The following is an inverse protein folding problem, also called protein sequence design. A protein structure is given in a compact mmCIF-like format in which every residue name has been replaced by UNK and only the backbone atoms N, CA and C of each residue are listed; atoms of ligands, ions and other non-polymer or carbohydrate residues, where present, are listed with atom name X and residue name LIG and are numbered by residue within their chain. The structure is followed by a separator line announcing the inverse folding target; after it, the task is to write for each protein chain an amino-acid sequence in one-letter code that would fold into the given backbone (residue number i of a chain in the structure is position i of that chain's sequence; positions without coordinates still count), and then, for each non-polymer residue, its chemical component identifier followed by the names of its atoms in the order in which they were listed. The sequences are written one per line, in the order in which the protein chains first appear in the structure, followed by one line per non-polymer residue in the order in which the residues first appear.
data_IF_668509885173
#
_entry.id   IF_668509885173
#
_cell.length_a   1.000
_cell.length_b   1.000
_cell.length_c   1.000
_cell.angle_alpha   90.00
_cell.angle_beta   90.00
_cell.angle_gamma   90.00
#
_symmetry.space_group_name_H-M   'P 1'
#
loop_
_entity.id
_entity.type
_entity.pdbx_description
1 polymer ?
#
# COMPACT_ATOMS: atom_id res chain seq x y z
N UNK A 1 48.46 -31.20 -53.24
CA UNK A 1 48.41 -30.59 -51.85
C UNK A 1 47.20 -29.54 -52.24
N UNK A 2 46.50 -29.50 -53.34
CA UNK A 2 45.84 -28.75 -53.69
C UNK A 2 44.50 -29.20 -53.79
N UNK A 3 43.89 -30.75 -53.81
CA UNK A 3 43.16 -30.93 -53.77
C UNK A 3 42.38 -31.46 -52.57
N UNK A 4 42.94 -31.77 -51.27
CA UNK A 4 43.05 -31.67 -50.14
C UNK A 4 42.02 -30.30 -49.44
N UNK A 5 42.38 -29.04 -49.94
CA UNK A 5 41.54 -27.80 -50.03
C UNK A 5 40.29 -27.89 -50.73
N UNK A 6 40.14 -28.75 -51.79
CA UNK A 6 39.03 -28.75 -51.95
C UNK A 6 38.14 -29.62 -51.58
N UNK A 7 38.00 -30.37 -51.51
CA UNK A 7 37.61 -31.95 -50.63
C UNK A 7 36.80 -31.12 -49.15
N UNK A 8 37.42 -30.49 -48.42
CA UNK A 8 37.07 -30.18 -47.10
C UNK A 8 36.68 -28.45 -46.69
N UNK A 9 36.79 -28.01 -47.89
CA UNK A 9 36.38 -26.87 -47.82
C UNK A 9 34.46 -26.47 -47.19
N UNK A 10 34.10 -27.36 -48.32
CA UNK A 10 32.55 -27.12 -47.80
C UNK A 10 32.42 -27.67 -46.23
N UNK A 11 32.72 -28.88 -46.17
CA UNK A 11 32.93 -28.96 -44.23
C UNK A 11 33.53 -27.73 -43.70
N UNK A 12 34.64 -27.19 -43.64
CA UNK A 12 35.13 -26.24 -43.20
C UNK A 12 34.01 -24.62 -43.33
N UNK A 13 33.26 -24.53 -44.35
CA UNK A 13 32.31 -23.41 -44.26
C UNK A 13 31.01 -23.81 -43.82
N UNK A 14 30.96 -25.24 -43.37
CA UNK A 14 29.43 -25.59 -42.64
C UNK A 14 29.52 -25.34 -40.99
N UNK A 15 31.07 -25.47 -40.61
CA UNK A 15 31.66 -25.60 -39.42
C UNK A 15 31.45 -23.45 -38.85
N UNK A 16 32.14 -23.25 -39.92
CA UNK A 16 32.32 -22.14 -39.97
C UNK A 16 30.72 -20.88 -39.68
N UNK A 17 29.92 -21.51 -40.12
CA UNK A 17 28.46 -20.78 -40.59
C UNK A 17 27.70 -21.58 -39.16
N UNK A 18 27.79 -22.76 -38.96
CA UNK A 18 27.46 -23.28 -37.54
C UNK A 18 27.95 -22.75 -36.58
N UNK A 19 29.38 -22.12 -36.50
CA UNK A 19 30.01 -21.47 -35.04
C UNK A 19 28.99 -20.20 -35.29
N UNK A 20 29.60 -19.54 -36.41
CA UNK A 20 28.53 -18.00 -35.90
C UNK A 20 26.82 -18.03 -35.49
N UNK A 21 26.47 -19.27 -36.75
CA UNK A 21 24.97 -19.32 -35.99
C UNK A 21 24.73 -19.73 -34.12
N UNK A 22 26.02 -20.66 -33.85
CA UNK A 22 25.73 -20.56 -32.56
C UNK A 22 25.97 -19.16 -32.05
N UNK A 23 26.97 -18.75 -32.42
CA UNK A 23 27.68 -17.41 -31.40
C UNK A 23 26.37 -16.36 -31.49
N UNK A 24 25.84 -16.06 -32.36
CA UNK A 24 24.74 -15.35 -33.01
C UNK A 24 23.16 -15.65 -31.90
N UNK A 25 23.31 -17.70 -31.95
CA UNK A 25 21.99 -17.34 -31.10
C UNK A 25 22.33 -17.27 -29.23
N UNK A 26 23.88 -17.75 -29.03
CA UNK A 26 24.29 -17.00 -27.62
C UNK A 26 24.50 -15.50 -27.29
N UNK A 27 25.17 -14.84 -28.25
CA UNK A 27 24.81 -13.69 -28.10
C UNK A 27 23.56 -12.44 -28.36
N UNK A 28 22.15 -13.25 -29.09
CA UNK A 28 20.80 -13.07 -29.14
C UNK A 28 20.38 -13.56 -27.87
N UNK A 29 20.63 -14.81 -27.34
CA UNK A 29 19.99 -15.21 -26.04
C UNK A 29 20.71 -14.35 -24.89
N UNK A 30 21.87 -13.85 -24.80
CA UNK A 30 22.16 -12.96 -23.65
C UNK A 30 21.58 -11.52 -24.18
N UNK A 31 21.43 -10.87 -24.96
CA UNK A 31 20.82 -9.74 -25.61
C UNK A 31 19.10 -10.21 -25.69
N UNK A 32 18.33 -11.26 -25.16
CA UNK A 32 17.41 -11.29 -24.74
C UNK A 32 16.77 -11.67 -23.20
N UNK A 33 18.13 -11.74 -22.00
CA UNK A 33 18.47 -11.50 -20.65
C UNK A 33 18.41 -9.96 -20.50
N UNK A 34 18.32 -9.28 -20.93
CA UNK A 34 19.00 -7.69 -20.52
C UNK A 34 18.37 -6.83 -22.04
N UNK A 35 16.69 -6.49 -21.97
CA UNK A 35 16.28 -5.88 -22.50
C UNK A 35 15.02 -5.34 -21.58
N UNK A 36 14.75 -4.34 -20.77
CA UNK A 36 13.37 -4.35 -20.20
C UNK A 36 12.43 -3.47 -21.96
N UNK A 37 11.60 -4.23 -22.23
CA UNK A 37 10.56 -3.87 -23.05
C UNK A 37 10.15 -2.78 -22.17
N UNK A 38 9.59 -1.77 -23.11
CA UNK A 38 8.94 -0.49 -22.84
C UNK A 38 9.77 0.51 -22.48
N UNK A 39 11.21 1.05 -22.97
CA UNK A 39 11.28 2.68 -22.98
C UNK A 39 9.65 3.57 -23.14
N UNK A 40 9.28 3.81 -22.31
CA UNK A 40 8.02 4.73 -22.02
C UNK A 40 7.10 4.49 -20.74
N UNK A 41 7.01 3.13 -20.43
CA UNK A 41 6.77 2.82 -19.10
C UNK A 41 7.22 3.29 -17.53
N UNK A 42 6.77 4.01 -16.88
CA UNK A 42 6.23 4.58 -15.62
C UNK A 42 6.34 3.37 -14.49
N UNK A 43 7.89 2.70 -14.13
CA UNK A 43 7.50 1.93 -13.21
C UNK A 43 7.22 2.21 -11.67
N UNK A 44 5.92 1.45 -11.40
CA UNK A 44 5.43 1.14 -10.23
C UNK A 44 6.16 -0.31 -9.72
N UNK A 45 6.39 0.55 -7.83
CA UNK A 45 7.28 -0.20 -7.02
C UNK A 45 6.36 -0.46 -5.63
N UNK A 46 6.19 -1.10 -5.01
CA UNK A 46 5.78 -2.06 -4.20
C UNK A 46 6.80 -1.84 -3.11
N UNK A 47 6.99 -1.12 -1.80
CA UNK A 47 8.23 -1.35 -0.97
C UNK A 47 7.46 -1.80 0.79
N UNK A 48 7.83 -3.20 0.72
CA UNK A 48 7.59 -3.28 2.07
C UNK A 48 8.55 -2.98 3.32
N UNK A 49 8.63 -2.23 4.40
CA UNK A 49 9.32 -1.76 4.88
C UNK A 49 9.04 -2.58 6.60
N UNK A 50 10.12 -3.24 7.23
CA UNK A 50 9.91 -3.59 8.10
C UNK A 50 9.36 -5.26 7.88
N UNK A 51 8.89 -5.78 9.22
CA UNK A 51 8.21 -7.15 9.14
C UNK A 51 6.83 -7.28 9.08
N UNK A 52 5.57 -6.25 9.02
CA UNK A 52 4.56 -6.16 8.78
C UNK A 52 4.54 -5.26 6.79
N UNK A 53 5.33 -4.85 6.61
CA UNK A 53 5.65 -4.11 5.66
C UNK A 53 5.72 -5.49 4.36
N UNK A 54 6.95 -6.47 4.64
CA UNK A 54 7.34 -7.31 4.28
C UNK A 54 6.29 -8.56 3.91
N UNK A 55 5.53 -8.77 4.95
CA UNK A 55 3.87 -9.81 4.86
C UNK A 55 3.68 -8.84 3.66
N UNK A 56 2.86 -8.01 4.31
CA UNK A 56 2.00 -7.21 3.27
C UNK A 56 2.51 -7.37 1.60
N UNK A 57 3.77 -7.19 1.08
CA UNK A 57 4.22 -7.34 -0.22
C UNK A 57 4.57 -8.74 -0.80
N UNK A 58 4.90 -9.74 0.76
CA UNK A 58 4.34 -11.61 0.21
C UNK A 58 2.94 -11.94 0.09
N UNK A 59 2.34 -11.13 1.09
CA UNK A 59 0.27 -11.15 0.20
C UNK A 59 0.03 -10.65 -0.77
N UNK A 60 0.54 -9.48 -1.46
CA UNK A 60 0.51 -8.88 -2.56
C UNK A 60 1.48 -10.00 -3.86
N UNK A 61 1.92 -10.60 -3.71
CA UNK A 61 2.29 -11.40 -4.31
C UNK A 61 1.69 -12.85 -4.98
N UNK A 62 1.14 -13.29 -4.04
CA UNK A 62 0.26 -14.59 -3.99
C UNK A 62 -0.92 -14.37 -4.22
N UNK A 63 -1.10 -12.59 -4.12
CA UNK A 63 -2.75 -12.45 -4.49
C UNK A 63 -2.66 -12.09 -6.30
N UNK A 64 -1.18 -12.18 -6.68
CA UNK A 64 -0.81 -11.95 -8.19
C UNK A 64 -1.56 -10.73 -8.60
N UNK A 65 -0.94 -9.65 -7.73
CA UNK A 65 -1.09 -8.36 -8.27
C UNK A 65 -0.23 -7.84 -9.25
N UNK A 66 -0.77 -7.57 -10.57
CA UNK A 66 0.26 -7.60 -11.34
C UNK A 66 0.65 -5.89 -11.82
N UNK A 67 2.13 -5.96 -12.86
CA UNK A 67 2.15 -4.42 -13.40
C UNK A 67 3.13 -3.76 -12.20
N UNK A 68 3.64 -4.13 -11.14
CA UNK A 68 4.36 -3.86 -9.91
C UNK A 68 5.70 -4.52 -10.04
N UNK A 69 7.07 -3.68 -9.60
CA UNK A 69 8.04 -4.10 -8.87
C UNK A 69 7.95 -4.43 -7.46
N UNK A 70 8.11 -5.39 -6.35
CA UNK A 70 8.13 -5.92 -5.35
C UNK A 70 9.68 -4.97 -4.76
N UNK A 71 9.58 -4.65 -3.76
CA UNK A 71 11.02 -4.63 -2.73
C UNK A 71 10.51 -4.83 -1.32
N UNK A 72 11.81 -5.96 -0.72
CA UNK A 72 11.34 -5.36 0.50
C UNK A 72 12.86 -5.31 1.38
N UNK A 73 12.52 -3.80 2.57
CA UNK A 73 13.32 -3.77 3.12
C UNK A 73 13.17 -4.24 4.58
N UNK A 74 14.25 -4.37 5.09
CA UNK A 74 13.85 -5.14 6.58
C UNK A 74 15.75 -4.71 7.11
N UNK A 75 15.46 -4.64 8.47
CA UNK A 75 16.95 -4.72 9.35
C UNK A 75 17.24 -6.28 9.73
N UNK A 76 15.98 -7.14 10.04
CA UNK A 76 15.74 -8.32 10.36
C UNK A 76 16.19 -9.33 9.17
N UNK A 77 17.16 -9.83 9.03
CA UNK A 77 17.92 -10.62 7.84
C UNK A 77 17.75 -11.75 7.40
N UNK A 78 16.92 -12.85 8.64
CA UNK A 78 16.07 -14.13 8.44
C UNK A 78 14.18 -13.47 7.95
N UNK A 79 13.99 -12.76 8.38
CA UNK A 79 12.85 -12.27 7.70
C UNK A 79 12.78 -11.69 6.48
N UNK A 80 13.73 -11.21 6.00
CA UNK A 80 14.35 -11.17 4.07
C UNK A 80 14.74 -12.45 3.69
N UNK A 81 15.14 -13.35 4.41
CA UNK A 81 15.55 -14.47 3.53
C UNK A 81 14.21 -15.89 3.06
N UNK A 82 13.36 -15.37 3.69
CA UNK A 82 11.94 -15.97 3.90
C UNK A 82 11.36 -15.11 2.71
N UNK A 83 11.05 -13.70 2.62
CA UNK A 83 10.21 -13.22 1.14
C UNK A 83 10.41 -13.49 0.32
N UNK A 84 9.14 -13.29 -0.62
CA UNK A 84 8.84 -13.82 -1.82
C UNK A 84 9.19 -12.65 -2.27
N UNK A 85 9.74 -11.26 -2.30
CA UNK A 85 10.13 -10.19 -2.98
C UNK A 85 11.27 -10.33 -3.66
N UNK A 86 11.57 -9.97 -5.30
CA UNK A 86 12.47 -10.52 -5.95
C UNK A 86 13.59 -9.28 -5.82
N UNK A 87 13.83 -8.21 -4.73
CA UNK A 87 14.48 -7.67 -4.57
C UNK A 87 14.69 -7.28 -2.86
N UNK A 88 15.52 -7.65 -2.22
CA UNK A 88 15.40 -7.33 -1.14
C UNK A 88 16.82 -7.04 -0.67
N UNK A 89 16.31 -6.31 0.46
CA UNK A 89 17.43 -4.97 0.85
C UNK A 89 17.64 -5.23 2.52
N UNK A 90 18.38 -6.14 2.76
CA UNK A 90 18.94 -5.33 4.60
C UNK A 90 19.85 -4.09 4.52
N UNK A 91 19.29 -3.61 5.65
CA UNK A 91 19.64 -2.31 6.39
C UNK A 91 20.09 -2.39 7.94
N UNK A 92 21.08 -1.33 8.06
CA UNK A 92 21.49 -1.09 9.37
C UNK A 92 22.06 -1.96 9.77
N UNK A 93 23.30 -2.99 8.86
CA UNK A 93 24.06 -3.95 9.16
C UNK A 93 24.86 -3.91 10.58
N UNK A 94 25.88 -2.53 10.47
CA UNK A 94 26.22 -2.13 11.44
C UNK A 94 25.99 -1.96 12.96
N UNK A 95 24.83 -1.17 12.56
CA UNK A 95 23.68 -1.05 14.01
C UNK A 95 22.90 -2.00 14.63
N UNK A 96 22.78 -3.03 14.13
CA UNK A 96 21.82 -4.05 13.94
C UNK A 96 21.72 -5.22 14.44
N UNK A 97 23.46 -5.86 13.60
CA UNK A 97 23.68 -6.92 13.26
C UNK A 97 22.85 -7.94 12.37
N UNK A 98 21.86 -7.28 11.47
CA UNK A 98 20.96 -8.09 11.16
C UNK A 98 19.65 -8.77 11.81
N UNK A 99 19.65 -9.07 13.14
CA UNK A 99 18.71 -8.68 13.97
C UNK A 99 17.82 -8.14 14.38
N UNK A 100 17.20 -7.28 13.74
CA UNK A 100 16.12 -6.07 13.57
C UNK A 100 16.58 -4.87 14.83
N UNK A 101 15.49 -3.86 14.84
CA UNK A 101 15.81 -2.99 15.78
C UNK A 101 15.10 -2.65 16.92
N UNK A 102 14.69 -4.02 17.50
CA UNK A 102 14.64 -4.49 18.73
C UNK A 102 13.11 -3.67 19.45
N UNK A 103 12.34 -3.12 18.24
CA UNK A 103 11.24 -2.18 18.58
C UNK A 103 11.38 -0.85 18.81
N UNK A 104 12.88 -0.38 18.56
CA UNK A 104 13.31 0.86 18.67
C UNK A 104 12.95 1.88 17.08
N UNK A 105 12.40 2.78 17.26
CA UNK A 105 12.31 3.78 15.94
C UNK A 105 13.40 4.36 15.57
N UNK A 106 14.44 4.65 16.62
CA UNK A 106 15.71 5.35 16.55
C UNK A 106 16.46 4.70 15.44
N UNK A 107 16.62 3.88 16.38
CA UNK A 107 17.44 1.78 15.76
C UNK A 107 17.11 1.94 13.76
N UNK A 108 15.77 2.13 13.95
CA UNK A 108 14.85 1.56 12.52
C UNK A 108 15.46 3.16 11.15
N UNK A 109 15.64 4.15 12.05
CA UNK A 109 16.23 5.42 10.96
C UNK A 109 17.51 5.37 10.42
N UNK A 110 18.53 5.57 11.87
CA UNK A 110 19.81 5.22 11.43
C UNK A 110 20.07 4.09 10.91
N UNK A 111 19.47 2.82 10.75
CA UNK A 111 19.73 1.80 9.54
C UNK A 111 19.11 2.34 8.63
N UNK A 112 18.20 3.00 8.38
CA UNK A 112 18.11 3.12 6.80
C UNK A 112 18.74 4.44 6.51
N UNK A 113 19.58 5.31 6.62
CA UNK A 113 20.51 6.20 6.53
C UNK A 113 21.53 5.64 6.30
N UNK A 114 22.55 4.14 7.27
CA UNK A 114 23.38 3.51 7.02
C UNK A 114 23.41 3.33 5.72
N UNK A 115 21.97 2.90 4.86
CA UNK A 115 21.89 2.24 3.76
C UNK A 115 20.85 2.95 2.85
N UNK A 116 21.17 4.57 2.68
CA UNK A 116 20.65 5.68 2.08
C UNK A 116 20.90 5.40 0.58
N UNK A 117 21.82 4.73 0.06
CA UNK A 117 22.71 4.56 -1.50
C UNK A 117 21.88 3.21 -1.76
N UNK A 118 22.14 2.70 -1.35
CA UNK A 118 21.35 1.33 -1.59
C UNK A 118 19.58 1.49 -1.91
N UNK A 119 19.13 1.91 -0.53
CA UNK A 119 17.40 2.02 -1.11
C UNK A 119 17.88 3.24 -2.48
N UNK A 120 18.22 4.37 -2.07
CA UNK A 120 18.36 5.32 -3.76
C UNK A 120 18.33 4.47 -5.23
N UNK A 121 19.44 4.00 -5.09
CA UNK A 121 19.01 2.65 -6.49
C UNK A 121 18.18 2.17 -6.40
N UNK A 122 17.80 1.23 -5.61
CA UNK A 122 16.50 0.46 -5.77
C UNK A 122 15.27 1.22 -6.19
N UNK A 123 15.35 2.70 -5.98
CA UNK A 123 13.93 3.23 -6.14
C UNK A 123 14.13 4.04 -7.35
N UNK A 124 15.70 4.51 -8.10
CA UNK A 124 15.82 5.10 -9.39
C UNK A 124 14.73 4.74 -10.39
N UNK A 125 14.00 5.51 -10.78
CA UNK A 125 13.37 5.37 -11.95
C UNK A 125 11.96 5.16 -11.82
N UNK A 126 11.70 5.13 -10.29
CA UNK A 126 10.18 4.91 -10.08
C UNK A 126 9.20 5.63 -10.18
N UNK A 127 8.31 5.65 -11.14
CA UNK A 127 7.34 6.85 -11.33
C UNK A 127 6.38 6.52 -10.02
N UNK A 128 6.26 5.94 -8.99
CA UNK A 128 5.15 5.52 -8.31
C UNK A 128 5.49 4.48 -7.62
N UNK A 129 5.48 4.83 -5.94
CA UNK A 129 6.57 4.40 -5.21
C UNK A 129 5.21 4.04 -4.08
N UNK A 130 4.31 2.60 -3.76
CA UNK A 130 3.47 2.22 -2.66
C UNK A 130 4.69 1.72 -1.59
N UNK A 131 4.93 2.79 -0.17
CA UNK A 131 5.44 2.56 0.68
C UNK A 131 4.32 1.46 1.57
N UNK A 132 4.19 0.06 2.28
CA UNK A 132 3.65 -0.62 3.32
C UNK A 132 4.56 -0.55 4.30
N UNK A 133 3.64 -0.75 5.33
CA UNK A 133 4.57 -0.24 6.61
C UNK A 133 3.79 -0.63 8.17
N UNK A 134 3.84 -1.97 9.19
CA UNK A 134 3.15 -1.23 10.11
C UNK A 134 3.88 -0.51 11.35
N UNK A 135 3.44 0.24 11.86
CA UNK A 135 3.89 1.09 12.23
C UNK A 135 3.38 0.74 14.08
N UNK A 136 4.23 1.09 14.88
CA UNK A 136 4.21 1.09 16.25
C UNK A 136 5.98 0.02 17.01
N UNK A 137 6.60 -0.57 15.58
CA UNK A 137 7.30 -1.24 15.62
C UNK A 137 8.75 -0.45 15.39
N UNK A 138 9.98 -0.76 15.73
CA UNK A 138 11.13 -0.62 15.35
C UNK A 138 11.32 0.09 13.69
N UNK A 139 12.05 -0.61 12.85
CA UNK A 139 12.21 -0.79 11.06
C UNK A 139 11.03 -0.20 10.37
N UNK A 140 9.34 -0.45 11.02
CA UNK A 140 8.58 0.11 9.82
C UNK A 140 8.16 1.64 10.50
N UNK A 141 8.11 1.91 11.70
CA UNK A 141 8.25 3.51 12.08
C UNK A 141 9.19 4.17 11.85
N UNK A 142 10.59 3.72 12.38
CA UNK A 142 11.99 4.70 11.88
C UNK A 142 12.48 4.79 10.39
N UNK A 143 12.38 3.94 9.47
CA UNK A 143 13.22 3.88 8.03
C UNK A 143 12.29 3.98 7.19
N UNK A 144 10.88 3.69 7.31
CA UNK A 144 9.53 3.88 6.64
C UNK A 144 9.77 5.93 5.90
N UNK A 145 9.99 6.58 6.69
CA UNK A 145 10.17 8.15 6.51
C UNK A 145 10.89 8.25 5.73
N UNK A 146 12.38 7.77 6.10
CA UNK A 146 13.33 7.81 5.30
C UNK A 146 13.46 7.44 3.88
N UNK A 147 12.83 5.99 3.81
CA UNK A 147 12.77 5.35 2.28
C UNK A 147 11.37 6.31 1.42
N UNK A 148 10.84 6.71 2.09
CA UNK A 148 9.53 7.78 1.52
C UNK A 148 10.10 8.83 0.79
N UNK A 149 11.21 9.67 1.90
CA UNK A 149 11.49 10.99 1.43
C UNK A 149 12.46 10.87 0.33
N UNK A 150 13.53 9.64 0.22
CA UNK A 150 14.11 9.05 -0.76
C UNK A 150 13.78 8.77 -1.95
N UNK A 151 12.16 8.55 -1.87
CA UNK A 151 11.58 8.14 -3.13
C UNK A 151 11.07 9.56 -3.90
N UNK A 152 10.49 10.62 -2.84
CA UNK A 152 9.65 11.75 -3.09
C UNK A 152 11.03 12.30 -3.78
N UNK A 153 12.35 12.25 -3.26
CA UNK A 153 13.53 13.41 -3.68
C UNK A 153 13.91 12.58 -5.35
N UNK A 154 13.70 11.31 -5.47
CA UNK A 154 14.16 10.45 -6.77
C UNK A 154 13.01 10.92 -7.91
N UNK A 155 11.67 12.08 -7.38
CA UNK A 155 10.38 12.34 -8.47
C UNK A 155 9.60 11.23 -8.23
N UNK A 156 9.17 10.35 -7.44
CA UNK A 156 8.29 9.50 -7.86
C UNK A 156 6.85 9.98 -6.73
N UNK A 157 6.31 10.02 -7.35
CA UNK A 157 4.44 9.66 -6.51
C UNK A 157 5.08 9.31 -5.53
N UNK A 158 4.72 9.26 -4.42
CA UNK A 158 5.40 8.53 -3.31
C UNK A 158 3.76 8.34 -2.39
N UNK A 159 3.32 7.22 -2.15
CA UNK A 159 2.47 6.99 -1.22
C UNK A 159 2.19 5.59 -0.43
N UNK A 160 2.03 6.24 1.00
CA UNK A 160 2.25 5.26 2.15
C UNK A 160 1.07 4.95 2.37
N UNK A 161 1.25 3.57 2.77
CA UNK A 161 -0.16 3.03 3.28
C UNK A 161 0.12 2.41 4.47
N UNK A 162 -0.59 2.61 5.85
CA UNK A 162 0.29 1.84 6.79
C UNK A 162 -0.96 1.62 7.95
N UNK A 163 -0.27 0.70 8.62
CA UNK A 163 -0.63 0.12 9.46
C UNK A 163 -0.91 0.77 10.90
N UNK A 164 -1.70 1.01 12.10
CA UNK A 164 -2.04 1.60 13.05
C UNK A 164 -1.94 -0.10 14.13
N UNK A 165 -1.18 0.27 15.06
CA UNK A 165 -1.07 -0.89 15.92
C UNK A 165 -2.74 -1.25 16.67
N UNK A 166 -2.58 -2.88 16.94
CA UNK A 166 -4.09 -2.83 17.68
C UNK A 166 -3.87 -2.14 19.24
N UNK A 167 -4.73 -1.89 19.82
CA UNK A 167 -5.09 -1.22 21.30
C UNK A 167 -4.22 -2.20 22.12
N UNK A 168 -4.95 -3.91 21.99
CA UNK A 168 -4.22 -4.46 23.55
C UNK A 168 -2.41 -4.44 22.75
N UNK A 169 -1.62 -4.11 22.11
CA UNK A 169 -0.17 -3.95 21.74
C UNK A 169 0.13 -3.05 22.42
N UNK A 170 -0.42 -1.84 23.08
CA UNK A 170 -0.14 -1.35 24.23
C UNK A 170 0.18 0.37 24.23
N UNK A 171 -0.22 1.52 24.92
CA UNK A 171 -0.02 2.50 24.38
C UNK A 171 1.53 3.36 24.01
N UNK A 172 2.30 2.57 24.57
CA UNK A 172 3.64 2.26 24.20
C UNK A 172 3.91 2.43 22.37
N UNK A 173 3.25 1.47 22.03
CA UNK A 173 3.61 1.37 20.10
C UNK A 173 2.63 2.29 19.36
N UNK A 174 1.41 2.65 20.22
CA UNK A 174 0.65 3.56 19.54
C UNK A 174 1.11 5.01 19.44
N UNK A 175 2.02 5.16 20.50
CA UNK A 175 2.69 6.92 20.76
C UNK A 175 3.68 6.70 19.52
N UNK A 176 4.68 5.67 19.58
CA UNK A 176 5.36 5.47 18.31
C UNK A 176 5.18 5.37 16.93
N UNK A 177 3.42 5.18 16.57
CA UNK A 177 2.56 4.66 15.11
C UNK A 177 2.60 6.28 15.23
N UNK A 178 1.54 7.56 16.01
CA UNK A 178 1.50 8.54 15.69
C UNK A 178 3.05 9.34 15.55
N UNK A 179 3.71 8.93 16.01
CA UNK A 179 4.83 9.80 15.67
C UNK A 179 5.20 9.32 14.46
N UNK A 180 5.49 8.26 13.78
CA UNK A 180 5.93 7.83 12.82
C UNK A 180 4.38 8.74 11.50
N UNK A 181 3.40 8.49 11.96
CA UNK A 181 2.57 9.33 10.87
C UNK A 181 2.88 10.50 10.17
N UNK A 182 3.29 11.12 11.55
CA UNK A 182 3.50 12.84 11.82
C UNK A 182 4.65 12.75 10.75
N UNK A 183 5.78 12.08 10.79
CA UNK A 183 7.01 11.95 10.01
C UNK A 183 6.83 11.23 8.34
N UNK A 184 5.82 10.56 8.51
CA UNK A 184 5.90 9.63 6.52
C UNK A 184 4.52 11.12 5.87
N UNK A 185 4.04 11.95 6.87
CA UNK A 185 3.23 12.95 6.26
C UNK A 185 4.23 13.89 5.49
N UNK A 186 5.23 14.09 6.54
CA UNK A 186 6.09 15.39 5.59
C UNK A 186 6.79 14.67 4.71
N UNK A 187 7.00 12.98 4.33
CA UNK A 187 8.04 12.73 3.74
C UNK A 187 6.86 12.21 2.50
N UNK A 188 5.49 11.86 2.25
CA UNK A 188 5.06 11.34 1.41
C UNK A 188 3.77 12.29 0.84
N UNK A 189 3.33 12.22 -0.64
CA UNK A 189 1.98 13.06 -1.05
C UNK A 189 1.00 12.33 -0.82
N UNK A 190 0.85 11.29 -0.41
CA UNK A 190 -0.14 10.56 0.19
C UNK A 190 -0.11 9.85 1.48
N UNK A 191 -0.50 9.51 2.70
CA UNK A 191 -0.58 8.73 3.39
C UNK A 191 -2.03 8.34 3.61
N UNK A 192 -1.98 6.94 3.57
CA UNK A 192 -3.13 6.17 3.56
C UNK A 192 -3.26 5.46 4.83
N UNK A 193 -3.53 6.05 6.06
CA UNK A 193 -3.76 4.95 7.22
C UNK A 193 -4.88 3.94 7.37
N UNK A 194 -4.18 3.17 7.80
CA UNK A 194 -5.39 1.70 8.53
C UNK A 194 -5.03 1.47 9.36
N UNK A 195 -6.10 1.61 10.36
CA UNK A 195 -6.57 1.15 12.28
C UNK A 195 -6.65 -0.37 11.72
N UNK A 196 -5.66 -1.02 12.58
CA UNK A 196 -5.98 -2.33 12.88
C UNK A 196 -7.38 -2.98 13.96
N UNK A 197 -7.32 -1.71 14.52
CA UNK A 197 -8.89 -2.14 15.92
C UNK A 197 -9.91 -1.88 14.59
N UNK A 198 -9.57 -1.38 13.30
CA UNK A 198 -11.30 -1.11 12.90
C UNK A 198 -11.24 -2.58 12.39
N UNK A 199 -10.13 -3.32 11.92
CA UNK A 199 -10.24 -4.88 11.24
C UNK A 199 -10.62 -5.94 12.26
N UNK A 200 -11.12 -5.63 13.47
CA UNK A 200 -11.89 -6.42 14.52
C UNK A 200 -13.09 -6.49 14.24
N UNK A 201 -13.83 -5.57 13.64
CA UNK A 201 -15.27 -5.85 12.70
C UNK A 201 -15.13 -6.52 11.97
N UNK A 202 -14.20 -6.96 11.34
CA UNK A 202 -14.07 -8.01 10.65
C UNK A 202 -13.74 -9.23 10.85
N UNK A 203 -13.77 -9.77 12.21
CA UNK A 203 -13.52 -11.03 12.55
C UNK A 203 -14.45 -11.54 13.86
N UNK A 204 -14.67 -12.72 13.64
CA UNK A 204 -15.95 -13.08 14.86
C UNK A 204 -14.95 -13.53 16.30
N UNK A 205 -15.64 -13.67 17.21
CA UNK A 205 -14.63 -14.12 18.52
C UNK A 205 -13.55 -15.50 18.51
N UNK A 206 -14.36 -15.91 17.28
CA UNK A 206 -13.38 -17.86 17.41
C UNK A 206 -12.35 -17.18 16.02
N UNK A 207 -12.55 -16.14 15.59
CA UNK A 207 -10.83 -15.95 14.90
C UNK A 207 -9.67 -15.94 15.55
N UNK A 208 -8.89 -16.76 14.77
CA UNK A 208 -7.52 -17.03 15.72
C UNK A 208 -6.67 -15.74 15.33
N UNK A 209 -5.78 -15.27 16.34
CA UNK A 209 -5.00 -14.28 16.17
C UNK A 209 -4.35 -14.35 14.66
N UNK A 210 -3.93 -15.60 14.32
CA UNK A 210 -3.08 -15.36 12.74
C UNK A 210 -4.02 -15.16 11.77
N UNK A 211 -5.22 -15.02 11.66
CA UNK A 211 -6.32 -14.90 11.08
C UNK A 211 -6.38 -13.59 10.68
N UNK A 212 -6.68 -12.76 12.49
CA UNK A 212 -7.25 -11.62 12.53
C UNK A 212 -5.75 -10.62 11.92
N UNK A 213 -4.53 -10.73 12.15
CA UNK A 213 -3.35 -10.11 11.85
C UNK A 213 -3.60 -10.39 9.91
N UNK A 214 -3.96 -11.89 9.55
CA UNK A 214 -4.17 -11.59 8.04
C UNK A 214 -5.44 -10.54 7.57
N UNK A 215 -6.22 -10.71 8.12
CA UNK A 215 -8.00 -9.76 7.81
C UNK A 215 -7.09 -8.44 7.51
N UNK A 216 -6.17 -7.93 8.18
CA UNK A 216 -5.39 -6.61 8.67
C UNK A 216 -4.75 -6.67 7.17
N UNK A 217 -3.58 -7.46 7.32
CA UNK A 217 -2.65 -7.22 5.75
C UNK A 217 -3.33 -7.47 4.48
N UNK A 218 -4.85 -8.05 4.52
CA UNK A 218 -5.32 -8.14 3.36
C UNK A 218 -5.89 -6.69 2.86
N UNK A 219 -6.36 -5.98 4.08
CA UNK A 219 -6.80 -4.11 4.21
C UNK A 219 -5.23 -3.60 3.14
N UNK A 220 -4.18 -3.64 3.30
CA UNK A 220 -3.27 -3.55 2.55
C UNK A 220 -2.74 -3.78 1.16
N UNK A 221 -2.96 -5.02 1.05
CA UNK A 221 -3.24 -5.79 -0.48
C UNK A 221 -4.41 -5.22 -1.15
N UNK A 222 -5.30 -4.55 -0.22
CA UNK A 222 -6.65 -4.31 -0.97
C UNK A 222 -6.36 -2.24 -1.64
N UNK A 223 -5.71 -1.86 -0.82
CA UNK A 223 -5.70 -0.41 -1.04
C UNK A 223 -4.69 0.06 -2.23
N UNK A 224 -3.04 -0.89 -2.04
CA UNK A 224 -2.61 -0.57 -3.17
C UNK A 224 -2.99 -1.68 -4.76
N UNK A 225 -3.70 -2.74 -4.10
CA UNK A 225 -4.53 -3.35 -5.67
C UNK A 225 -5.36 -2.24 -5.96
N UNK A 226 -6.26 -1.71 -5.33
CA UNK A 226 -6.84 -0.60 -5.78
C UNK A 226 -6.09 0.26 -6.72
N UNK A 227 -5.38 0.84 -5.98
CA UNK A 227 -4.57 1.62 -7.01
C UNK A 227 -3.95 1.54 -7.85
N UNK A 228 -3.17 0.34 -8.11
CA UNK A 228 -2.22 -0.36 -9.28
C UNK A 228 -3.48 -1.10 -10.31
N UNK A 229 -4.46 -1.78 -9.87
CA UNK A 229 -5.39 -2.26 -11.00
C UNK A 229 -5.86 -1.43 -12.22
N UNK A 230 -5.93 0.13 -11.31
CA UNK A 230 -6.59 1.39 -12.22
C UNK A 230 -5.38 1.32 -13.36
N UNK A 231 -3.97 1.17 -13.18
CA UNK A 231 -3.27 1.70 -13.84
C UNK A 231 -2.08 0.68 -14.59
N UNK A 232 -2.69 -0.60 -14.26
CA UNK A 232 -2.50 -1.90 -15.31
C UNK A 232 -2.81 -2.67 -15.54
N UNK A 233 -4.13 -2.58 -15.12
CA UNK A 233 -5.28 -3.38 -15.38
C UNK A 233 -5.97 -2.44 -16.84
N UNK A 234 -6.12 -3.26 -18.00
CA UNK A 234 -6.74 -2.59 -19.28
C UNK A 234 -8.02 -2.47 -18.67
N UNK A 235 -8.85 -1.51 -18.49
CA UNK A 235 -10.03 -0.93 -18.73
C UNK A 235 -10.91 -0.66 -19.72
N UNK A 236 -11.74 -0.79 -19.62
CA UNK A 236 -13.13 -0.20 -20.52
C UNK A 236 -12.87 1.99 -20.32
N UNK A 237 -12.64 1.85 -19.42
CA UNK A 237 -12.16 3.39 -18.59
C UNK A 237 -11.13 3.41 -18.32
N UNK A 238 -9.42 3.65 -19.01
CA UNK A 238 -8.42 3.79 -18.45
C UNK A 238 -8.41 5.12 -18.09
N UNK A 239 -7.67 5.59 -16.70
CA UNK A 239 -7.32 6.41 -15.73
C UNK A 239 -5.40 6.33 -16.35
N UNK A 240 -5.36 8.04 -16.30
CA UNK A 240 -3.53 8.09 -17.15
C UNK A 240 -3.16 8.23 -15.87
N UNK A 241 -1.99 8.01 -15.80
CA UNK A 241 -1.18 8.29 -14.74
C UNK A 241 -1.26 10.01 -13.97
N UNK A 242 -1.36 10.62 -15.23
CA UNK A 242 -1.52 12.23 -14.81
C UNK A 242 -2.73 12.50 -14.07
N UNK A 243 -3.99 11.80 -14.23
CA UNK A 243 -5.30 11.80 -13.27
C UNK A 243 -4.78 11.67 -11.98
N UNK A 244 -4.43 10.31 -11.69
CA UNK A 244 -3.92 9.57 -10.74
C UNK A 244 -2.86 9.92 -9.72
N UNK A 245 -2.07 11.24 -10.31
CA UNK A 245 -1.15 12.02 -9.70
C UNK A 245 -1.53 13.25 -9.51
N UNK A 246 -2.64 14.17 -10.21
CA UNK A 246 -4.05 15.05 -9.94
C UNK A 246 -4.33 15.10 -8.81
N UNK A 247 -4.96 13.57 -8.14
CA UNK A 247 -5.63 13.16 -7.31
C UNK A 247 -4.88 13.03 -5.71
N UNK A 248 -3.44 11.96 -6.04
CA UNK A 248 -2.61 11.93 -5.23
C UNK A 248 -1.59 12.64 -4.28
N UNK A 249 -1.25 13.46 -5.44
CA UNK A 249 -0.09 14.45 -5.31
C UNK A 249 -0.15 15.25 -4.27
N UNK A 250 0.39 15.49 -3.36
CA UNK A 250 -0.05 16.85 -1.74
C UNK A 250 -1.19 16.41 -1.77
N UNK A 251 -1.51 15.25 -1.72
CA UNK A 251 -3.14 14.97 -1.23
C UNK A 251 -3.09 14.46 0.52
N UNK A 252 -2.13 14.83 0.92
CA UNK A 252 -1.97 14.53 2.58
C UNK A 252 -2.35 13.43 3.27
N UNK A 253 -3.20 13.36 4.54
CA UNK A 253 -3.83 12.10 5.23
C UNK A 253 -4.86 11.52 4.14
N UNK A 254 -5.35 10.82 3.29
CA UNK A 254 -5.94 9.87 2.49
C UNK A 254 -7.07 8.66 3.02
N UNK A 255 -8.02 8.36 2.48
CA UNK A 255 -8.55 7.23 3.29
C UNK A 255 -8.82 6.41 1.85
N UNK A 256 -9.19 5.48 2.24
CA UNK A 256 -9.23 4.27 1.10
C UNK A 256 -10.13 3.36 1.72
N UNK A 257 -11.43 2.83 0.59
CA UNK A 257 -12.22 2.15 1.11
C UNK A 257 -12.50 0.75 -0.13
N UNK A 258 -13.08 -0.11 0.27
CA UNK A 258 -12.72 -1.32 -1.02
C UNK A 258 -14.56 -1.99 -0.49
N UNK A 259 -15.07 -2.39 -1.17
CA UNK A 259 -16.50 -3.04 -1.75
C UNK A 259 -16.74 -3.88 -2.27
N UNK A 260 -17.37 -4.57 -2.61
CA UNK A 260 -18.19 -5.50 -3.41
C UNK A 260 -18.89 -6.89 -3.04
N UNK A 261 -20.46 -6.36 -3.93
CA UNK A 261 -21.57 -7.20 -3.98
C UNK A 261 -21.64 -8.00 -5.01
N UNK A 262 -22.56 -8.87 -5.52
CA UNK A 262 -22.99 -9.61 -6.77
C UNK A 262 -24.63 -9.74 -6.84
N UNK A 263 -25.17 -10.17 -7.87
CA UNK A 263 -26.07 -10.41 -8.41
C UNK A 263 -27.17 -8.84 -8.21
N UNK A 264 -28.47 -8.69 -8.54
CA UNK A 264 -29.07 -8.01 -8.70
C UNK A 264 -28.61 -6.56 -7.79
N UNK A 265 -28.70 -5.31 -8.35
CA UNK A 265 -28.24 -4.03 -7.41
C UNK A 265 -27.15 -3.73 -6.44
N UNK A 266 -25.81 -5.38 -7.45
CA UNK A 266 -24.87 -5.30 -7.04
C UNK A 266 -24.08 -3.75 -6.99
N UNK A 267 -24.10 -2.77 -7.76
CA UNK A 267 -23.35 -1.59 -8.04
C UNK A 267 -23.86 -0.77 -6.56
N UNK A 268 -24.91 -0.30 -6.57
CA UNK A 268 -25.07 0.46 -4.98
C UNK A 268 -25.14 -0.28 -4.35
N UNK A 269 -25.06 -1.90 -4.02
CA UNK A 269 -24.41 -2.20 -2.67
C UNK A 269 -22.68 -2.31 -2.51
N UNK A 270 -22.24 -2.77 -3.93
CA UNK A 270 -20.63 -2.11 -3.56
C UNK A 270 -20.16 -0.75 -3.29
N UNK A 271 -20.95 0.16 -3.91
CA UNK A 271 -20.43 1.37 -3.36
C UNK A 271 -20.97 1.84 -2.17
N UNK A 272 -21.84 1.54 -1.05
CA UNK A 272 -22.47 1.39 0.04
C UNK A 272 -21.10 0.75 1.20
N UNK A 273 -21.28 -0.43 0.76
CA UNK A 273 -19.57 -1.27 1.04
C UNK A 273 -18.46 -0.67 1.59
N UNK A 274 -18.32 0.29 0.24
CA UNK A 274 -17.13 0.90 0.11
C UNK A 274 -16.51 1.87 0.77
N UNK A 275 -17.82 3.21 0.87
CA UNK A 275 -18.36 4.15 1.58
C UNK A 275 -18.34 3.63 3.17
N UNK A 276 -19.15 2.29 3.47
CA UNK A 276 -18.86 2.05 5.11
C UNK A 276 -17.57 0.97 5.16
N UNK A 277 -16.71 1.20 4.30
CA UNK A 277 -15.51 -0.13 4.48
C UNK A 277 -14.77 0.84 5.60
N UNK A 278 -14.30 -0.72 7.00
CA UNK A 278 -13.75 -0.36 7.96
C UNK A 278 -12.24 0.72 7.65
N UNK A 279 -12.07 0.32 6.65
CA UNK A 279 -10.71 0.98 5.37
C UNK A 279 -10.49 2.47 6.10
N UNK A 280 -11.68 3.02 5.87
CA UNK A 280 -12.37 4.55 5.95
C UNK A 280 -12.57 4.95 7.47
N UNK A 281 -10.87 5.12 8.13
CA UNK A 281 -10.88 5.97 9.45
C UNK A 281 -11.88 6.80 10.04
N UNK A 282 -12.46 7.40 8.68
CA UNK A 282 -13.31 8.40 8.85
C UNK A 282 -14.57 8.36 7.86
N UNK A 283 -15.34 9.65 8.01
CA UNK A 283 -16.42 9.39 6.41
C UNK A 283 -15.46 9.86 5.46
N UNK A 284 -16.10 10.00 4.18
CA UNK A 284 -15.71 10.31 3.01
C UNK A 284 -16.31 12.00 2.76
N UNK A 285 -17.04 12.80 3.13
CA UNK A 285 -17.27 13.85 3.61
C UNK A 285 -15.96 15.02 3.59
N UNK A 286 -16.24 16.08 2.98
CA UNK A 286 -15.31 16.78 3.16
C UNK A 286 -13.95 16.49 2.24
N UNK A 287 -13.78 15.73 1.56
CA UNK A 287 -12.78 15.04 0.20
C UNK A 287 -12.66 16.15 -0.67
N UNK A 288 -11.92 16.57 -0.98
CA UNK A 288 -11.89 17.20 -2.39
C UNK A 288 -11.63 16.38 -3.90
N UNK A 289 -10.91 15.12 -3.59
CA UNK A 289 -10.63 14.82 -4.84
C UNK A 289 -10.45 13.53 -4.43
N UNK A 290 -11.07 12.61 -5.24
CA UNK A 290 -11.84 11.43 -5.11
C UNK A 290 -10.95 10.35 -6.62
N UNK A 291 -10.51 9.57 -6.54
CA UNK A 291 -10.20 8.59 -7.23
C UNK A 291 -11.01 7.12 -6.83
N UNK A 292 -11.57 6.91 -8.19
CA UNK A 292 -12.96 5.80 -8.03
C UNK A 292 -12.56 4.79 -9.05
N UNK A 293 -12.55 3.60 -8.96
CA UNK A 293 -12.38 2.21 -9.48
C UNK A 293 -13.08 1.31 -9.44
N UNK A 294 -14.29 1.21 -10.55
CA UNK A 294 -15.22 -0.22 -10.81
C UNK A 294 -14.51 -0.72 -11.20
N UNK A 295 -14.49 -2.52 -11.05
CA UNK A 295 -13.88 -3.86 -11.41
C UNK A 295 -14.98 -4.93 -11.12
N UNK A 296 -15.34 -5.22 -12.83
CA UNK A 296 -16.44 -6.22 -12.59
C UNK A 296 -15.72 -7.41 -14.16
N UNK A 297 -16.57 -8.20 -13.92
CA UNK A 297 -16.31 -9.18 -14.99
C UNK A 297 -16.25 -8.68 -16.56
N UNK A 298 -16.22 -9.00 -17.78
CA UNK A 298 -16.75 -8.72 -19.37
C UNK A 298 -18.43 -7.82 -19.11
N UNK A 299 -19.14 -7.92 -18.30
CA UNK A 299 -20.73 -7.49 -18.72
C UNK A 299 -21.30 -7.10 -17.48
N UNK A 300 -19.79 -5.64 -17.15
CA UNK A 300 -20.47 -3.93 -16.66
C UNK A 300 -21.29 -3.41 -17.36
N UNK A 301 -22.51 -2.68 -17.36
CA UNK A 301 -23.03 -1.76 -17.97
C UNK A 301 -22.65 -0.23 -17.30
N UNK A 302 -23.51 0.57 -18.01
CA UNK A 302 -23.10 1.87 -17.82
C UNK A 302 -23.94 2.25 -16.90
N UNK A 303 -25.01 1.80 -16.54
CA UNK A 303 -26.38 2.19 -15.60
C UNK A 303 -25.66 1.66 -13.93
N UNK A 304 -24.64 0.39 -14.18
CA UNK A 304 -24.09 0.36 -12.85
C UNK A 304 -22.78 0.87 -12.56
N UNK A 305 -22.42 1.75 -13.54
CA UNK A 305 -21.29 2.62 -13.06
C UNK A 305 -21.58 4.25 -12.74
N UNK A 306 -23.07 4.44 -13.41
CA UNK A 306 -23.35 5.69 -13.02
C UNK A 306 -24.22 6.01 -11.62
N UNK A 307 -24.52 4.49 -11.18
CA UNK A 307 -25.10 4.51 -9.90
C UNK A 307 -24.26 4.24 -8.76
N UNK A 308 -22.82 3.69 -9.10
CA UNK A 308 -21.63 3.70 -8.24
C UNK A 308 -21.44 5.40 -8.10
N UNK A 309 -21.03 6.03 -9.36
CA UNK A 309 -20.93 7.21 -9.42
C UNK A 309 -21.60 8.15 -8.59
N UNK A 310 -22.87 8.12 -8.90
CA UNK A 310 -23.93 8.95 -7.58
C UNK A 310 -24.12 8.85 -6.70
N UNK A 311 -23.91 7.37 -6.01
CA UNK A 311 -23.89 6.86 -4.33
C UNK A 311 -22.38 7.60 -3.60
N UNK A 312 -21.52 7.39 -4.45
CA UNK A 312 -20.26 8.09 -3.67
C UNK A 312 -19.91 9.70 -3.85
N UNK A 313 -20.32 10.06 -4.65
CA UNK A 313 -20.91 11.43 -5.31
C UNK A 313 -21.75 11.94 -4.19
N UNK A 314 -22.48 11.36 -3.87
CA UNK A 314 -23.47 11.74 -2.73
C UNK A 314 -23.18 11.45 -1.13
N UNK A 315 -22.11 10.72 -1.33
CA UNK A 315 -21.72 10.45 0.12
C UNK A 315 -20.37 11.32 0.80
N UNK A 316 -20.12 12.30 -0.70
CA UNK A 316 -18.68 13.28 -0.23
C UNK A 316 -19.08 14.00 -0.37
N UNK A 317 -20.20 14.58 -0.54
CA UNK A 317 -21.09 15.87 0.06
C UNK A 317 -20.48 17.42 -0.40
N UNK A 318 -19.87 17.44 -0.75
CA UNK A 318 -18.85 18.70 -1.87
C UNK A 318 -18.72 18.32 -3.07
N UNK A 319 -18.73 19.66 -4.19
CA UNK A 319 -17.69 19.37 -5.20
C UNK A 319 -16.51 18.47 -4.98
N UNK A 320 -16.21 17.17 -5.28
CA UNK A 320 -15.09 16.49 -5.28
C UNK A 320 -14.61 16.22 -6.77
N UNK A 321 -13.59 16.96 -7.00
CA UNK A 321 -13.07 16.51 -8.38
C UNK A 321 -12.43 14.74 -8.49
N UNK A 322 -13.92 14.20 -8.76
CA UNK A 322 -13.46 12.70 -9.52
C UNK A 322 -12.70 12.60 -10.66
N UNK A 323 -11.66 11.40 -10.45
CA UNK A 323 -11.39 10.79 -11.39
C UNK A 323 -11.94 9.03 -11.63
N UNK A 324 -12.94 8.82 -12.62
CA UNK A 324 -13.04 7.32 -12.79
C UNK A 324 -12.14 6.40 -13.31
N UNK A 325 -11.98 5.51 -12.70
CA UNK A 325 -12.17 4.03 -14.16
C UNK A 325 -12.67 2.82 -13.70
N UNK A 326 -12.87 2.22 -14.95
CA UNK A 326 -13.71 0.90 -15.03
C UNK A 326 -12.46 0.13 -15.49
N UNK A 327 -12.32 -1.24 -14.91
CA UNK A 327 -11.45 -2.33 -15.30
C UNK A 327 -12.26 -3.50 -15.36
N UNK A 328 -11.93 -4.30 -15.99
CA UNK A 328 -12.39 -5.33 -16.55
C UNK A 328 -11.24 -6.64 -15.57
N UNK A 329 -12.04 -7.36 -14.55
CA UNK A 329 -11.46 -8.73 -14.36
C UNK A 329 -12.41 -9.81 -14.70
N UNK A 330 -12.39 -10.58 -15.64
CA UNK A 330 -13.44 -12.12 -15.92
C UNK A 330 -13.29 -13.14 -14.46
N UNK A 331 -12.16 -12.54 -13.38
CA UNK A 331 -11.98 -13.36 -12.40
C UNK A 331 -13.12 -13.49 -11.43
N UNK A 332 -13.64 -12.18 -11.46
CA UNK A 332 -14.33 -11.85 -10.58
C UNK A 332 -16.18 -12.20 -10.91
N UNK A 333 -16.55 -13.04 -11.97
CA UNK A 333 -17.26 -13.50 -12.76
C UNK A 333 -18.58 -13.07 -12.49
N UNK A 334 -19.71 -12.88 -11.22
CA UNK A 334 -20.43 -11.83 -11.70
C UNK A 334 -20.51 -10.97 -10.09
N UNK A 335 -19.67 -11.02 -9.69
CA UNK A 335 -19.22 -9.84 -8.58
C UNK A 335 -18.60 -8.20 -9.19
N UNK A 336 -19.11 -7.09 -8.79
CA UNK A 336 -18.75 -5.98 -9.41
C UNK A 336 -17.69 -5.54 -7.67
N UNK A 337 -16.50 -4.80 -7.99
CA UNK A 337 -15.69 -3.94 -6.93
C UNK A 337 -15.45 -2.20 -6.99
N UNK A 338 -15.70 -1.98 -5.79
CA UNK A 338 -15.50 -0.25 -5.59
C UNK A 338 -14.76 -0.31 -4.87
N UNK A 339 -13.67 0.46 -5.57
CA UNK A 339 -12.52 0.88 -4.71
C UNK A 339 -12.84 2.39 -4.70
N UNK A 340 -12.41 3.13 -3.40
CA UNK A 340 -12.84 4.42 -3.54
C UNK A 340 -11.52 5.11 -2.93
N UNK A 341 -10.52 6.15 -3.29
CA UNK A 341 -9.52 6.40 -2.63
C UNK A 341 -9.73 8.32 -2.66
N UNK A 342 -9.97 8.59 -1.13
CA UNK A 342 -10.34 10.16 -0.79
C UNK A 342 -9.06 10.65 -0.67
N UNK A 343 -9.19 11.54 -1.21
CA UNK A 343 -8.06 12.91 -0.59
C UNK A 343 -7.86 14.36 -0.62
N UNK A 344 -7.07 15.10 0.26
CA UNK A 344 -7.22 16.44 0.23
C UNK A 344 -8.48 17.09 1.04
N UNK A 345 -8.75 16.10 2.35
CA UNK A 345 -9.80 16.97 3.48
C UNK A 345 -9.45 18.66 3.80
N UNK A 346 -10.18 19.37 3.64
CA UNK A 346 -10.01 20.60 4.72
C UNK A 346 -9.27 20.67 5.66
N UNK A 347 -10.13 19.76 6.46
CA UNK A 347 -10.44 20.13 7.82
C UNK A 347 -8.81 18.72 8.51
N UNK A 348 -8.49 18.27 7.60
CA UNK A 348 -7.68 16.92 8.06
C UNK A 348 -8.63 15.37 8.54
N UNK A 349 -8.07 14.42 8.76
CA UNK A 349 -8.92 13.89 8.79
C UNK A 349 -9.53 13.16 10.34
N UNK A 350 -8.50 13.83 10.58
CA UNK A 350 -8.41 14.19 12.72
C UNK A 350 -9.13 15.70 13.62
N UNK A 351 -9.74 16.34 12.71
CA UNK A 351 -10.08 17.27 13.30
C UNK A 351 -11.80 17.46 13.70
N UNK A 352 -11.77 16.21 13.74
CA UNK A 352 -13.44 15.53 14.64
C UNK A 352 -12.84 15.21 15.70
N UNK A 353 -12.83 15.49 16.90
CA UNK A 353 -12.68 15.09 18.14
C UNK A 353 -10.97 14.44 18.67
N UNK A 354 -10.52 15.39 18.68
CA UNK A 354 -9.74 16.17 20.38
C UNK A 354 -10.13 16.83 21.57
N UNK A 355 -11.70 16.14 21.79
CA UNK A 355 -12.26 17.03 22.92
C UNK A 355 -11.31 16.19 23.83
N UNK A 356 -10.78 17.42 24.40
CA UNK A 356 -10.15 17.39 25.61
C UNK A 356 -11.29 17.05 26.46
N UNK A 357 -11.06 16.56 27.30
CA UNK A 357 -12.38 15.96 28.70
C UNK A 357 -12.50 17.23 29.24
N UNK A 358 -13.56 18.22 28.97
CA UNK A 358 -13.75 19.28 30.40
C UNK A 358 -13.33 19.44 32.09
N UNK A 359 -12.07 19.42 31.96
CA UNK A 359 -12.29 19.81 33.76
C UNK A 359 -12.93 20.42 34.21
N UNK A 360 -13.77 21.03 33.79
CA UNK A 360 -14.96 21.95 34.37
C UNK A 360 -15.81 21.35 35.56
N UNK A 361 -16.24 20.14 35.39
CA UNK A 361 -17.53 19.08 35.92
C UNK A 361 -16.77 18.08 37.14
N UNK A 362 -15.77 18.09 37.77
CA UNK A 362 -15.56 17.63 38.35
C UNK A 362 -15.78 18.23 40.22
N UNK A 363 -16.53 19.37 39.91
CA UNK A 363 -16.72 19.84 41.54
C UNK A 363 -18.37 19.98 42.07
N UNK A 364 -19.23 19.52 41.08
CA UNK A 364 -20.09 19.49 41.69
C UNK A 364 -21.07 18.06 42.31
N UNK A 365 -19.92 17.25 42.52
CA UNK A 365 -20.05 15.56 42.95
C UNK A 365 -19.74 15.74 44.23
N UNK A 366 -19.26 16.18 44.67
CA UNK A 366 -18.19 16.34 46.16
C UNK A 366 -18.94 16.85 47.53
N UNK A 367 -20.11 17.73 47.16
CA UNK A 367 -20.48 18.54 48.03
C UNK A 367 -22.03 17.48 48.51
N UNK A 368 -22.45 16.45 48.29
CA UNK A 368 -23.78 15.79 48.35
C UNK A 368 -23.62 14.09 49.47
N UNK A 369 -22.34 14.45 49.49
CA UNK A 369 -21.76 12.92 50.49
C UNK A 369 -21.60 13.17 51.71
N UNK A 370 -22.39 13.96 52.19
CA UNK A 370 -21.95 15.06 53.36
C UNK A 370 -23.04 14.76 54.51
N UNK A 371 -24.09 14.11 54.57
CA UNK A 371 -25.34 14.19 55.28
C UNK A 371 -26.04 12.34 56.22
N UNK A 372 -25.35 11.52 56.03
CA UNK A 372 -25.59 10.89 56.70
C UNK A 372 -24.96 9.44 57.49
N UNK A 373 -24.48 9.66 58.84
CA UNK A 373 -24.35 8.93 59.81
C UNK A 373 -23.96 9.47 61.43
N UNK A 374 -24.92 9.95 62.08
CA UNK A 374 -24.70 10.08 63.46
C UNK A 374 -26.38 9.29 64.35
N UNK A 375 -26.34 8.04 64.52
CA UNK A 375 -27.21 8.01 65.44
C UNK A 375 -28.04 6.75 65.55
N UNK A 376 -27.32 5.71 66.55
CA UNK A 376 -27.76 4.79 67.51
C UNK A 376 -27.00 4.62 67.98
N UNK A 377 -27.02 4.79 69.69
CA UNK A 377 -26.25 3.76 70.58
C UNK A 377 -26.24 4.62 71.86
N UNK A 378 -27.36 3.57 72.14
CA UNK A 378 -27.92 3.60 73.56
C UNK A 378 -28.63 2.09 73.80
#
# INVERSE_FOLDING_TARGET
MVDWLAQYWPAVLLIAVLGVAVLVRLASGWQRRRRPRHTGERTIRVVGVGGAGGTAVDDMIDARVGGVDYIAINTDGQFLEESMARRRIRIGDRVTGGLGAGGDPEMGRIAAEEDAEAIRLALEGSALVFLAAGLGGGTGSGAGPVIAAAAKELGALTVGVVTLPFEFEGPARRAIADAAVAEMLKSVDTLLVVENERSTELVTDETSLRDAFRTVNQVLVQAVRGVADIMTVPGLVNVDFADVQSIMRDGGLGLAGVGQASGEGRAVAAAQAAIASPLLAHHIDGAQRILLNVAAASRMTLREVIEVAETVGAAAGAPARVVFGATSDDRMKDALRVTVIATGFTDGPGSGSLERPDSGRRRAARDQAGTVSTAAAS
#
